data_IF_260661574012
#
_entry.id   IF_260661574012
#
_cell.length_a   1.000
_cell.length_b   1.000
_cell.length_c   1.000
_cell.angle_alpha   90.00
_cell.angle_beta   90.00
_cell.angle_gamma   90.00
#
_symmetry.space_group_name_H-M   'P 1'
#
loop_
_entity.id
_entity.type
_entity.pdbx_description
1 polymer ?
#
# COMPACT_ATOMS: atom_id res chain seq x y z
N UNK A 1 -10.93 14.57 18.67
CA UNK A 1 -10.68 13.26 17.38
C UNK A 1 -11.06 12.06 17.81
N UNK A 2 -12.14 11.62 17.46
CA UNK A 2 -12.16 10.24 16.78
C UNK A 2 -10.74 9.25 17.16
N UNK A 3 -10.25 8.35 17.29
CA UNK A 3 -9.22 7.43 17.14
C UNK A 3 -9.53 7.05 15.32
N UNK A 4 -8.38 7.27 14.98
CA UNK A 4 -8.34 6.94 13.29
C UNK A 4 -8.26 5.14 13.69
N UNK A 5 -9.13 4.36 12.63
CA UNK A 5 -9.05 2.77 12.76
C UNK A 5 -8.69 2.76 11.53
N UNK A 6 -7.89 1.17 11.14
CA UNK A 6 -7.35 0.91 10.29
C UNK A 6 -8.20 -0.52 10.52
N UNK A 7 -8.53 -1.31 9.28
CA UNK A 7 -9.11 -2.30 8.97
C UNK A 7 -7.60 -3.39 8.68
N UNK A 8 -7.10 -4.55 9.50
CA UNK A 8 -5.68 -4.74 9.18
C UNK A 8 -5.92 -5.71 7.68
N UNK A 9 -6.31 -6.12 7.22
CA UNK A 9 -6.41 -6.71 6.21
C UNK A 9 -5.61 -6.45 5.10
N UNK A 10 -6.88 -4.85 5.15
CA UNK A 10 -6.36 -4.01 4.13
C UNK A 10 -4.84 -3.10 4.16
N UNK A 11 -4.29 -3.02 5.43
CA UNK A 11 -3.08 -2.96 5.78
C UNK A 11 -2.05 -3.53 5.51
N UNK A 12 -2.50 -4.73 5.66
CA UNK A 12 -1.59 -6.15 5.25
C UNK A 12 -0.98 -6.49 3.75
N UNK A 13 -2.14 -5.71 2.96
CA UNK A 13 -2.14 -5.58 1.38
C UNK A 13 -1.44 -4.39 1.26
N UNK A 14 -1.33 -3.33 1.58
CA UNK A 14 -0.98 -2.31 1.60
C UNK A 14 0.52 -2.19 1.73
N UNK A 15 0.97 -3.21 2.83
CA UNK A 15 2.72 -3.57 2.94
C UNK A 15 2.84 -4.25 2.06
N UNK A 16 2.31 -5.32 1.69
CA UNK A 16 2.88 -6.11 0.79
C UNK A 16 3.48 -5.22 -0.51
N UNK A 17 2.13 -4.58 -1.66
CA UNK A 17 2.63 -3.98 -2.31
C UNK A 17 3.69 -2.61 -2.40
N UNK A 18 4.10 -2.22 -0.80
CA UNK A 18 5.27 -1.57 -0.76
C UNK A 18 6.41 -1.68 -1.06
N UNK A 19 6.29 -3.07 0.11
CA UNK A 19 7.33 -4.00 -0.04
C UNK A 19 8.12 -4.19 -1.36
N UNK A 20 6.62 -4.52 -2.32
CA UNK A 20 7.35 -4.72 -3.78
C UNK A 20 7.80 -3.88 -4.57
N UNK A 21 7.06 -2.80 -4.40
CA UNK A 21 7.06 -1.40 -4.80
C UNK A 21 8.79 -1.23 -5.19
N UNK A 22 9.45 -1.21 -3.33
CA UNK A 22 10.62 -0.45 -2.87
C UNK A 22 11.55 -1.54 -4.08
N UNK A 23 11.27 -2.94 -3.67
CA UNK A 23 12.40 -4.17 -4.39
C UNK A 23 12.42 -3.54 -5.81
N UNK A 24 11.00 -3.43 -6.58
CA UNK A 24 11.72 -3.63 -7.74
C UNK A 24 12.04 -1.93 -8.20
N UNK A 25 12.17 -1.13 -7.62
CA UNK A 25 12.76 0.35 -7.79
C UNK A 25 14.36 0.36 -7.75
N UNK A 26 14.76 -1.15 -6.83
CA UNK A 26 16.09 -1.68 -6.91
C UNK A 26 16.80 -2.47 -8.02
N UNK A 27 15.35 -2.89 -8.73
CA UNK A 27 15.61 -3.86 -10.06
C UNK A 27 15.67 -3.33 -11.10
N UNK A 28 15.35 -1.77 -11.04
CA UNK A 28 15.31 -1.06 -12.34
C UNK A 28 13.85 -0.96 -12.90
N UNK A 29 12.43 -2.05 -12.50
CA UNK A 29 11.23 -2.13 -13.06
C UNK A 29 10.41 -0.62 -12.50
N UNK A 30 10.73 0.49 -12.92
CA UNK A 30 10.45 1.90 -12.31
C UNK A 30 8.96 1.39 -12.93
N UNK A 31 8.18 1.46 -13.59
CA UNK A 31 6.87 1.38 -13.87
C UNK A 31 5.77 0.21 -13.15
N UNK A 32 6.90 -0.71 -12.58
CA UNK A 32 5.73 -1.73 -12.12
C UNK A 32 5.98 -0.88 -10.45
N UNK A 33 7.00 0.09 -9.89
CA UNK A 33 7.13 0.61 -9.21
C UNK A 33 5.83 1.35 -8.84
N UNK A 34 6.01 2.33 -10.00
CA UNK A 34 4.72 3.08 -9.33
C UNK A 34 3.10 2.52 -9.30
N UNK A 35 3.01 1.25 -10.35
CA UNK A 35 1.86 0.32 -10.17
C UNK A 35 1.97 -0.10 -8.63
N UNK A 36 2.82 -0.55 -8.15
CA UNK A 36 2.78 -1.15 -6.87
C UNK A 36 2.43 -0.17 -5.74
N UNK A 37 3.42 1.02 -5.72
CA UNK A 37 3.41 2.15 -4.97
C UNK A 37 1.87 2.75 -4.91
N UNK A 38 1.21 3.18 -6.13
CA UNK A 38 -0.23 3.61 -6.07
C UNK A 38 -1.27 2.33 -5.70
N UNK A 39 -0.95 1.11 -5.67
CA UNK A 39 -1.84 0.53 -5.11
C UNK A 39 -1.66 0.35 -3.94
N UNK A 40 -0.46 -0.01 -3.11
CA UNK A 40 0.01 0.21 -1.28
C UNK A 40 -0.68 1.68 -0.98
N UNK A 41 -1.00 2.47 -1.61
CA UNK A 41 -1.31 3.76 -1.48
C UNK A 41 -3.27 3.62 -1.34
N UNK A 42 -4.15 3.08 -2.41
CA UNK A 42 -5.17 2.83 -2.63
C UNK A 42 -5.64 1.67 -1.19
N UNK A 43 -4.90 0.76 -0.81
CA UNK A 43 -5.04 -0.21 0.16
C UNK A 43 -5.26 0.88 1.85
N UNK A 44 -4.06 1.40 2.04
CA UNK A 44 -4.28 2.19 2.82
C UNK A 44 -5.32 3.09 2.98
N UNK A 45 -5.77 3.97 1.95
CA UNK A 45 -7.14 4.64 2.33
C UNK A 45 -8.65 3.84 1.89
N UNK A 46 -8.30 2.73 1.33
CA UNK A 46 -9.30 1.47 1.72
C UNK A 46 -9.43 1.04 3.43
N UNK A 47 -8.22 0.70 3.75
CA UNK A 47 -8.35 0.43 5.19
C UNK A 47 -9.20 1.54 5.96
N UNK A 48 -9.08 2.53 5.52
CA UNK A 48 -9.65 4.18 6.37
C UNK A 48 -10.63 3.96 6.40
N UNK A 49 -11.40 3.93 4.72
CA UNK A 49 -12.85 4.09 4.38
C UNK A 49 -13.89 3.09 4.92
N UNK A 50 -13.23 1.33 5.55
CA UNK A 50 -13.81 0.20 5.63
C UNK A 50 -13.83 -0.12 7.25
N UNK A 51 -13.22 0.86 8.24
CA UNK A 51 -12.48 0.50 9.21
C UNK A 51 -13.20 0.86 10.86
#
# INVERSE_FOLDING_TARGET
>A
MKGIKFAPEWVERAEVFLNDAEKHLTEGHFWLTCFEAHQSAEFYLKSLIVS
#
